data_IF_114504619834
#
_entry.id   IF_114504619834
#
_cell.length_a   1.000
_cell.length_b   1.000
_cell.length_c   1.000
_cell.angle_alpha   90.00
_cell.angle_beta   90.00
_cell.angle_gamma   90.00
#
_symmetry.space_group_name_H-M   'P 1'
#
loop_
_entity.id
_entity.type
_entity.pdbx_description
1 polymer ?
#
# COMPACT_ATOMS: atom_id res chain seq x y z
N UNK A 1 6.70 -33.93 17.33
CA UNK A 1 6.25 -32.27 17.52
C UNK A 1 7.27 -31.71 17.22
N UNK A 2 8.77 -31.93 18.24
CA UNK A 2 9.51 -30.95 18.20
C UNK A 2 10.45 -31.10 16.98
N UNK A 3 10.80 -32.79 16.43
CA UNK A 3 11.70 -32.74 14.83
C UNK A 3 10.80 -31.50 13.89
N UNK A 4 9.70 -31.56 13.77
CA UNK A 4 9.18 -30.65 12.85
C UNK A 4 9.48 -28.89 13.08
N UNK A 5 9.40 -28.88 14.05
CA UNK A 5 10.16 -27.86 14.95
C UNK A 5 11.02 -27.19 14.28
N UNK A 6 12.60 -27.78 14.65
CA UNK A 6 13.56 -27.81 14.68
C UNK A 6 14.16 -28.23 13.15
N UNK A 7 13.25 -28.47 12.27
CA UNK A 7 13.48 -28.63 10.77
C UNK A 7 13.51 -27.30 10.18
N UNK A 8 11.72 -27.29 10.46
CA UNK A 8 11.20 -25.74 10.36
C UNK A 8 12.28 -24.18 10.35
N UNK A 9 12.75 -24.54 11.55
CA UNK A 9 13.81 -23.42 12.14
C UNK A 9 14.77 -23.25 10.97
N UNK A 10 15.44 -24.68 10.77
CA UNK A 10 16.70 -24.50 10.14
C UNK A 10 16.61 -24.07 8.73
N UNK A 11 15.22 -24.82 8.06
CA UNK A 11 15.06 -24.33 6.71
C UNK A 11 14.46 -22.13 6.58
N UNK A 12 14.19 -21.82 7.47
CA UNK A 12 13.74 -21.12 7.70
C UNK A 12 14.89 -19.98 7.99
N UNK A 13 16.12 -20.31 8.82
CA UNK A 13 17.13 -19.54 8.71
C UNK A 13 17.78 -19.35 7.44
N UNK A 14 17.96 -20.67 6.67
CA UNK A 14 18.83 -20.95 5.39
C UNK A 14 17.77 -19.96 4.08
N UNK A 15 16.71 -20.21 4.08
CA UNK A 15 15.82 -19.05 3.47
C UNK A 15 16.59 -17.86 3.86
N UNK A 16 16.24 -17.49 5.07
CA UNK A 16 16.93 -16.18 5.43
C UNK A 16 17.94 -15.57 5.06
N UNK A 17 19.19 -16.40 4.88
CA UNK A 17 20.30 -16.22 4.78
C UNK A 17 20.55 -16.25 3.24
N UNK A 18 19.82 -17.41 2.40
CA UNK A 18 19.54 -17.19 0.78
C UNK A 18 18.84 -15.64 0.31
N UNK A 19 17.97 -15.05 0.83
CA UNK A 19 17.36 -13.72 0.57
C UNK A 19 17.62 -12.66 1.36
N UNK A 20 17.87 -12.89 2.08
CA UNK A 20 18.36 -11.05 3.64
C UNK A 20 19.92 -11.16 3.49
N UNK A 21 21.01 -12.45 3.58
CA UNK A 21 22.15 -12.30 3.56
C UNK A 21 23.13 -12.90 5.18
N UNK A 22 24.36 -13.26 5.03
CA UNK A 22 24.66 -13.68 5.73
C UNK A 22 24.49 -13.39 7.65
N UNK A 23 25.02 -12.02 7.67
CA UNK A 23 24.85 -10.67 8.33
C UNK A 23 23.28 -10.91 9.07
N UNK A 24 22.91 -11.41 10.31
CA UNK A 24 21.23 -11.98 10.60
C UNK A 24 20.77 -10.35 11.31
N UNK A 25 22.09 -9.77 11.43
CA UNK A 25 21.31 -8.51 12.62
C UNK A 25 21.10 -7.39 11.47
N UNK A 26 21.47 -7.63 9.94
CA UNK A 26 20.80 -6.75 8.96
C UNK A 26 19.36 -6.95 8.63
N UNK A 27 18.66 -8.16 9.06
CA UNK A 27 17.25 -8.88 8.70
C UNK A 27 16.69 -7.46 8.79
N UNK A 28 15.71 -7.79 7.84
CA UNK A 28 14.26 -6.85 8.08
C UNK A 28 12.95 -7.41 7.27
N UNK A 29 12.16 -7.52 8.29
CA UNK A 29 10.74 -8.22 7.21
C UNK A 29 10.61 -7.46 6.21
N UNK A 30 10.20 -6.14 5.60
CA UNK A 30 10.06 -5.89 5.06
C UNK A 30 11.07 -5.55 3.48
N UNK A 31 12.26 -6.06 3.51
CA UNK A 31 12.54 -6.99 2.48
C UNK A 31 12.61 -8.60 1.94
N UNK A 32 11.74 -8.77 2.53
CA UNK A 32 11.02 -10.23 1.78
C UNK A 32 9.61 -9.69 1.85
N UNK A 33 9.11 -9.04 2.59
CA UNK A 33 7.05 -8.75 2.55
C UNK A 33 7.17 -7.50 2.11
N UNK A 34 6.80 -6.91 0.85
CA UNK A 34 6.55 -5.81 0.13
C UNK A 34 5.29 -5.66 -0.55
N UNK A 35 4.70 -4.21 -0.76
CA UNK A 35 3.75 -4.28 -1.29
C UNK A 35 4.05 -3.52 -2.76
N UNK A 36 3.23 -4.38 -3.44
CA UNK A 36 3.76 -4.12 -5.22
C UNK A 36 2.38 -3.81 -5.81
N UNK A 37 2.11 -2.37 -6.12
CA UNK A 37 0.89 -2.16 -7.33
C UNK A 37 1.36 -2.76 -8.65
N UNK A 38 0.65 -3.64 -9.10
CA UNK A 38 1.19 -3.98 -10.33
C UNK A 38 -0.03 -4.05 -11.81
N UNK A 39 0.19 -3.82 -12.37
CA UNK A 39 -1.11 -3.61 -13.67
C UNK A 39 -0.76 -4.63 -14.39
N UNK A 40 -1.85 -5.86 -15.01
CA UNK A 40 -1.55 -6.62 -15.88
C UNK A 40 -1.64 -6.16 -17.30
N UNK A 41 -1.25 -5.65 -17.83
CA UNK A 41 -1.30 -4.97 -18.74
C UNK A 41 0.71 -4.93 -18.64
N UNK A 42 0.99 -4.49 -17.43
CA UNK A 42 2.31 -4.74 -17.60
C UNK A 42 3.23 -6.43 -17.34
N UNK A 43 2.26 -6.99 -16.98
CA UNK A 43 2.64 -8.17 -17.15
C UNK A 43 2.88 -8.94 -18.20
N UNK A 44 1.97 -7.98 -19.13
CA UNK A 44 2.16 -8.77 -20.51
C UNK A 44 2.84 -7.79 -21.83
N UNK A 45 3.53 -6.53 -21.08
CA UNK A 45 4.04 -5.86 -21.99
C UNK A 45 5.05 -5.45 -20.85
N UNK A 46 6.27 -6.22 -20.60
CA UNK A 46 7.19 -6.01 -19.43
C UNK A 46 7.86 -4.55 -19.24
N UNK A 47 7.96 -3.81 -20.65
CA UNK A 47 9.12 -2.55 -20.59
C UNK A 47 7.95 -1.28 -20.01
N UNK A 48 6.65 -1.54 -20.02
CA UNK A 48 5.32 -0.56 -19.28
C UNK A 48 5.52 -0.66 -18.09
N UNK A 49 5.98 -1.72 -17.65
CA UNK A 49 6.20 -1.83 -15.61
C UNK A 49 7.20 -0.36 -15.10
N UNK A 50 7.93 0.25 -15.48
CA UNK A 50 7.95 1.45 -15.15
C UNK A 50 7.19 2.78 -15.32
N UNK A 51 6.30 2.65 -15.96
CA UNK A 51 5.35 3.19 -15.83
C UNK A 51 4.12 3.17 -15.43
N UNK A 52 3.59 1.98 -15.25
CA UNK A 52 2.36 1.55 -14.25
C UNK A 52 2.50 1.09 -13.17
N UNK A 53 3.74 -0.17 -12.69
CA UNK A 53 3.74 -0.60 -11.61
C UNK A 53 4.28 0.41 -10.43
N UNK A 54 4.28 0.22 -9.63
CA UNK A 54 4.70 1.00 -8.44
C UNK A 54 5.28 -0.24 -7.01
N UNK A 55 6.73 0.20 -6.48
CA UNK A 55 6.92 -0.92 -5.73
C UNK A 55 8.31 -1.25 -6.18
N UNK A 56 8.63 -2.22 -5.44
CA UNK A 56 8.34 -3.21 -4.25
C UNK A 56 8.56 -1.83 -2.94
N UNK A 57 7.94 -1.71 -2.35
CA UNK A 57 7.77 -1.22 -0.97
C UNK A 57 7.82 -1.76 0.32
N UNK A 58 8.70 -1.73 1.49
CA UNK A 58 8.38 -2.51 2.50
C UNK A 58 6.98 -2.58 3.45
N UNK A 59 6.98 -3.76 3.09
CA UNK A 59 5.63 -4.15 4.15
C UNK A 59 5.72 -4.40 5.80
N UNK A 60 5.25 -3.81 6.71
CA UNK A 60 4.75 -4.03 7.94
C UNK A 60 3.84 -4.79 8.04
N UNK A 61 3.99 -5.70 9.18
CA UNK A 61 2.89 -6.31 9.58
C UNK A 61 2.60 -7.53 8.58
N UNK A 62 1.55 -7.99 9.04
CA UNK A 62 1.01 -9.56 8.43
C UNK A 62 -0.45 -9.59 8.24
N UNK A 63 -1.14 -10.91 7.65
CA UNK A 63 -2.39 -11.17 7.72
C UNK A 63 -3.18 -11.20 8.85
N UNK A 64 -3.07 -11.16 10.36
CA UNK A 64 -3.17 -11.15 11.65
C UNK A 64 -3.28 -9.85 12.60
N UNK A 65 -1.81 -9.04 11.91
CA UNK A 65 -1.63 -7.81 13.03
C UNK A 65 -3.12 -6.47 12.11
N UNK A 66 -3.15 -5.55 12.91
CA UNK A 66 -4.38 -4.60 12.53
C UNK A 66 -3.38 -3.42 11.33
N UNK A 67 -2.59 -3.51 10.98
CA UNK A 67 -1.62 -3.11 10.26
C UNK A 67 -1.65 -4.07 9.02
N UNK A 68 -2.76 -4.63 8.32
CA UNK A 68 -2.84 -6.18 7.57
C UNK A 68 -2.22 -5.51 6.51
N UNK A 69 -1.23 -6.90 6.15
CA UNK A 69 -0.14 -7.01 4.54
C UNK A 69 -0.49 -8.67 4.98
N UNK A 70 -1.53 -9.33 3.95
CA UNK A 70 -1.86 -10.31 3.68
C UNK A 70 -1.23 -11.11 3.12
N UNK A 71 -0.42 -12.27 2.98
CA UNK A 71 0.32 -12.90 2.09
C UNK A 71 0.01 -14.47 1.87
N UNK A 72 -0.24 -15.47 1.14
CA UNK A 72 -0.06 -16.90 1.20
C UNK A 72 0.66 -17.38 1.09
N UNK A 73 0.15 -18.37 2.63
CA UNK A 73 1.36 -19.31 3.54
C UNK A 73 1.72 -20.01 2.43
N UNK A 74 3.54 -20.27 2.61
CA UNK A 74 3.72 -21.43 2.15
C UNK A 74 4.33 -21.70 1.16
N UNK A 75 4.11 -19.80 0.24
CA UNK A 75 4.01 -19.92 -1.45
C UNK A 75 5.68 -19.01 -1.15
N UNK A 76 4.96 -17.41 -1.19
CA UNK A 76 5.68 -16.15 -1.25
C UNK A 76 5.85 -15.42 -0.19
N UNK A 77 6.39 -14.43 0.24
CA UNK A 77 6.17 -13.10 1.41
C UNK A 77 5.62 -11.74 0.11
N UNK A 78 4.82 -12.02 -0.88
CA UNK A 78 4.46 -11.22 -1.22
C UNK A 78 2.97 -10.56 -0.44
N UNK A 79 2.75 -9.01 -0.18
CA UNK A 79 1.60 -8.76 0.06
C UNK A 79 0.66 -8.62 -1.60
N UNK A 80 -0.60 -9.95 -0.46
CA UNK A 80 -1.68 -9.77 -1.66
C UNK A 80 -3.28 -8.83 -1.26
N UNK A 81 -3.03 -8.79 -0.66
CA UNK A 81 -4.32 -7.65 0.26
C UNK A 81 -4.37 -7.25 1.12
N UNK A 82 -4.39 -5.84 1.75
CA UNK A 82 -4.30 -4.64 2.17
C UNK A 82 -5.76 -3.89 2.38
N UNK A 83 -5.70 -3.15 3.25
CA UNK A 83 -7.16 -2.18 3.78
C UNK A 83 -6.70 -1.02 2.08
N UNK A 84 -7.85 -1.04 1.31
CA UNK A 84 -7.81 -0.45 0.98
C UNK A 84 -7.97 1.15 0.73
N UNK A 85 -8.91 0.95 1.89
CA UNK A 85 -8.83 3.05 2.57
C UNK A 85 -8.18 2.95 3.95
N UNK A 86 -8.26 4.10 4.59
CA UNK A 86 -7.65 4.14 5.89
C UNK A 86 -8.52 5.29 5.92
N UNK A 87 -9.32 5.49 7.47
CA UNK A 87 -10.26 6.79 7.61
C UNK A 87 -10.67 6.73 9.19
N UNK A 88 -10.63 8.18 10.04
CA UNK A 88 -10.92 8.53 10.73
C UNK A 88 -11.76 9.71 11.15
N UNK A 89 -12.23 9.22 11.87
CA UNK A 89 -13.96 10.37 11.93
C UNK A 89 -13.37 11.10 13.49
N UNK A 90 -13.02 12.41 13.73
CA UNK A 90 -13.03 12.87 15.21
C UNK A 90 -14.48 14.14 14.87
N UNK A 91 -15.58 13.23 15.60
CA UNK A 91 -16.37 14.26 15.81
C UNK A 91 -17.00 15.10 16.74
N UNK A 92 -15.69 15.79 18.07
CA UNK A 92 -15.22 17.16 18.27
C UNK A 92 -14.74 17.85 17.61
N UNK A 93 -14.24 17.62 15.68
CA UNK A 93 -13.60 19.00 15.19
C UNK A 93 -14.56 19.16 14.06
N UNK A 94 -14.85 20.17 13.80
CA UNK A 94 -15.40 20.79 13.19
C UNK A 94 -15.27 20.54 11.51
N UNK A 95 -13.96 19.79 11.08
CA UNK A 95 -13.83 19.35 9.71
C UNK A 95 -13.46 17.88 10.55
N UNK A 96 -14.38 16.84 10.33
CA UNK A 96 -13.78 16.06 11.38
C UNK A 96 -13.27 15.00 11.06
N UNK A 97 -13.21 14.43 9.30
CA UNK A 97 -12.45 13.31 8.41
C UNK A 97 -11.48 13.34 7.99
N UNK A 98 -9.94 12.44 8.31
CA UNK A 98 -9.30 12.44 7.23
C UNK A 98 -9.58 10.89 6.70
N UNK A 99 -8.88 10.51 5.57
CA UNK A 99 -8.44 9.67 4.28
C UNK A 99 -7.20 9.50 4.13
N UNK A 100 -7.29 8.25 3.85
CA UNK A 100 -6.04 7.78 2.29
C UNK A 100 -6.88 6.56 1.67
N UNK A 101 -6.04 6.32 0.63
CA UNK A 101 -6.82 5.58 -0.31
C UNK A 101 -5.96 5.65 -1.30
N UNK A 102 -5.30 3.90 -1.80
CA UNK A 102 -4.63 3.49 -2.35
C UNK A 102 -4.49 3.04 -3.30
N UNK A 103 -3.78 3.60 -4.63
CA UNK A 103 -2.72 3.98 -4.79
C UNK A 103 -2.56 5.60 -4.75
N UNK A 104 -3.84 5.97 -5.36
CA UNK A 104 -4.58 7.04 -5.72
C UNK A 104 -5.47 6.94 -6.25
N UNK A 105 -6.55 8.19 -6.73
CA UNK A 105 -7.71 9.01 -6.89
C UNK A 105 -7.76 8.65 -8.88
N UNK A 106 -6.72 8.31 -9.37
CA UNK A 106 -6.82 8.01 -10.85
C UNK A 106 -6.40 6.47 -11.27
N UNK A 107 -6.73 6.26 -12.64
CA UNK A 107 -6.15 5.35 -13.30
C UNK A 107 -5.59 5.84 -14.06
N UNK A 108 -4.93 6.48 -14.38
CA UNK A 108 -4.37 7.11 -15.70
C UNK A 108 -3.05 7.41 -15.22
N UNK A 109 -2.27 6.50 -15.78
CA UNK A 109 -0.47 6.66 -14.99
C UNK A 109 0.12 8.46 -15.34
N UNK A 110 -0.35 9.05 -16.34
CA UNK A 110 -0.50 10.54 -16.65
C UNK A 110 -0.64 11.99 -15.77
N UNK A 111 -1.91 11.16 -14.81
CA UNK A 111 -2.32 11.63 -13.64
C UNK A 111 -1.59 12.08 -12.55
N UNK A 112 -1.64 13.04 -11.93
CA UNK A 112 -0.65 12.88 -10.50
C UNK A 112 -1.51 12.55 -9.52
N UNK A 113 -2.40 12.33 -10.06
CA UNK A 113 -3.86 11.29 -8.78
C UNK A 113 -3.31 9.89 -8.95
N UNK A 114 -2.39 9.34 -9.57
CA UNK A 114 -1.98 7.93 -9.87
C UNK A 114 -1.58 7.16 -8.77
N UNK A 115 -0.75 7.81 -8.11
CA UNK A 115 -0.03 7.45 -7.25
C UNK A 115 0.10 7.78 -5.74
N UNK A 116 -0.34 9.38 -5.30
CA UNK A 116 0.33 10.21 -4.66
C UNK A 116 -0.53 10.30 -2.81
N UNK A 117 -1.12 8.49 -3.08
CA UNK A 117 -1.41 8.03 -1.67
C UNK A 117 -0.73 6.91 -1.20
N UNK A 118 0.06 6.33 -2.19
CA UNK A 118 0.86 5.40 -1.98
C UNK A 118 1.84 5.99 -0.66
N UNK A 119 2.61 7.33 -0.51
CA UNK A 119 3.45 7.79 0.33
C UNK A 119 2.88 7.60 1.95
N UNK A 120 1.58 8.42 1.89
CA UNK A 120 0.84 8.85 2.84
C UNK A 120 0.53 7.23 3.53
N UNK A 121 0.12 6.23 2.69
CA UNK A 121 -0.39 5.12 3.40
C UNK A 121 1.06 4.02 3.37
N UNK A 122 2.01 4.36 3.40
CA UNK A 122 3.33 4.27 4.23
C UNK A 122 3.56 4.68 5.25
N UNK A 123 3.73 6.05 5.27
CA UNK A 123 3.77 6.80 6.71
C UNK A 123 2.46 6.79 7.61
N UNK A 124 1.68 6.13 7.07
CA UNK A 124 0.32 6.52 8.32
C UNK A 124 -0.24 7.47 8.49
N UNK A 125 0.30 8.62 7.22
CA UNK A 125 -0.69 9.76 7.32
C UNK A 125 -1.85 9.55 6.26
N UNK A 126 -2.69 10.68 6.61
CA UNK A 126 -4.05 10.90 5.98
C UNK A 126 -4.49 12.70 5.65
N UNK A 127 -4.95 12.62 4.54
CA UNK A 127 -5.55 13.74 3.54
C UNK A 127 -6.81 14.50 4.64
N UNK A 128 -7.30 15.78 4.63
CA UNK A 128 -8.34 16.06 5.15
C UNK A 128 -9.41 15.67 4.06
N UNK A 129 -10.17 15.00 4.33
CA UNK A 129 -11.96 15.03 3.87
C UNK A 129 -12.57 16.22 4.19
N UNK A 130 -12.82 17.76 3.61
CA UNK A 130 -13.21 18.48 4.27
C UNK A 130 -14.65 19.05 3.76
N UNK A 131 -15.29 19.69 4.51
CA UNK A 131 -16.86 19.45 4.36
C UNK A 131 -17.41 20.76 4.49
N UNK A 132 -16.67 21.96 5.23
CA UNK A 132 -16.87 23.41 4.86
C UNK A 132 -16.54 23.91 3.59
N UNK A 133 -17.99 24.73 3.39
CA UNK A 133 -17.45 25.47 1.78
C UNK A 133 -15.97 25.54 1.07
N UNK A 134 -15.27 26.41 2.47
CA UNK A 134 -14.72 27.54 2.23
C UNK A 134 -13.04 26.29 2.09
N UNK A 135 -13.12 25.14 2.92
CA UNK A 135 -12.38 24.01 2.97
C UNK A 135 -12.43 23.44 1.22
N UNK A 136 -13.24 23.20 0.82
CA UNK A 136 -13.39 22.46 -0.35
C UNK A 136 -13.07 23.01 -1.15
N UNK A 137 -13.06 24.93 -1.12
CA UNK A 137 -13.15 25.22 -2.87
C UNK A 137 -11.28 25.78 -2.20
N UNK A 138 -10.67 25.94 -1.21
CA UNK A 138 -9.46 25.78 -0.94
C UNK A 138 -8.66 24.15 -1.70
N UNK A 139 -9.36 23.48 -1.41
CA UNK A 139 -8.34 22.14 -1.92
C UNK A 139 -9.20 21.32 -2.96
N UNK A 140 -9.89 21.50 -3.32
CA UNK A 140 -10.59 21.38 -5.21
C UNK A 140 -10.52 22.38 -5.68
N UNK A 141 -9.55 22.56 -6.88
CA UNK A 141 -9.08 23.46 -7.76
C UNK A 141 -9.60 23.35 -9.33
N UNK A 142 -9.88 22.08 -9.37
CA UNK A 142 -10.55 21.81 -10.66
C UNK A 142 -11.85 20.94 -10.76
N UNK A 143 -12.68 22.03 -11.19
CA UNK A 143 -14.50 22.05 -10.73
C UNK A 143 -15.05 21.85 -11.88
N UNK A 144 -15.21 20.66 -12.77
CA UNK A 144 -15.92 20.31 -13.42
C UNK A 144 -17.82 20.06 -13.17
N UNK A 145 -18.80 21.54 -13.32
CA UNK A 145 -19.96 21.31 -13.76
C UNK A 145 -20.90 20.81 -15.00
N UNK A 146 -21.34 19.71 -14.48
CA UNK A 146 -22.19 19.18 -15.61
C UNK A 146 -23.53 20.14 -15.44
N UNK A 147 -24.27 20.18 -16.69
CA UNK A 147 -25.73 21.20 -16.73
C UNK A 147 -26.17 20.35 -17.47
N UNK A 148 -27.43 19.72 -17.48
CA UNK A 148 -28.43 18.84 -18.15
C UNK A 148 -28.45 19.55 -19.70
N UNK A 149 -28.49 18.91 -20.90
CA UNK A 149 -28.82 18.99 -22.35
C UNK A 149 -29.81 19.58 -22.51
N UNK A 150 -30.00 20.93 -22.94
CA UNK A 150 -31.32 21.17 -23.41
C UNK A 150 -32.32 20.81 -24.19
#
# INVERSE_FOLDING_TARGET
KTDIIAKSLADAVLLCEERLGGNRTRWRWGRLHTYSWRHDIARKVPFLRSLLDRGPFPAPGDASTMNVAGTSPGRDFEVLWIPAMRMVVDFGLDEPAVLTAVPGQSGDPSSPHYDDMIGLFLSGENRPLPFKKENVERQYRRVLTIRPAR
#
